data_IF_735915483277
#
_entry.id   IF_735915483277
#
_cell.length_a   1.000
_cell.length_b   1.000
_cell.length_c   1.000
_cell.angle_alpha   90.00
_cell.angle_beta   90.00
_cell.angle_gamma   90.00
#
_symmetry.space_group_name_H-M   'P 1'
#
loop_
_entity.id
_entity.type
_entity.pdbx_description
1 polymer ?
#
# COMPACT_ATOMS: atom_id res chain seq x y z
N UNK A 1 -5.97 11.85 2.13
CA UNK A 1 -5.98 10.56 2.16
C UNK A 1 -6.07 10.41 0.35
N UNK A 2 -6.09 9.23 -0.47
CA UNK A 2 -6.45 8.53 -1.51
C UNK A 2 -7.45 7.83 -0.79
N UNK A 3 -8.58 8.61 -2.12
CA UNK A 3 -9.69 7.38 -2.46
C UNK A 3 -9.49 6.59 -3.47
N UNK A 4 -9.58 5.35 -3.26
CA UNK A 4 -9.28 4.20 -4.16
C UNK A 4 -9.82 3.63 -5.11
N UNK A 5 -9.98 4.04 -6.24
CA UNK A 5 -10.64 3.60 -7.44
C UNK A 5 -9.90 3.11 -8.22
N UNK A 6 -10.34 2.67 -9.07
CA UNK A 6 -9.01 1.64 -10.41
C UNK A 6 -8.19 2.99 -10.77
N UNK A 7 -8.29 3.93 -11.09
CA UNK A 7 -7.72 5.17 -11.33
C UNK A 7 -7.40 6.21 -10.44
N UNK A 8 -7.88 5.72 -9.13
CA UNK A 8 -7.60 7.07 -7.91
C UNK A 8 -6.45 7.08 -8.13
N UNK A 9 -5.09 6.28 -7.73
CA UNK A 9 -3.62 6.52 -7.55
C UNK A 9 -2.69 7.12 -8.38
N UNK A 10 -3.31 7.10 -10.07
CA UNK A 10 -2.72 7.70 -10.95
C UNK A 10 -3.54 9.76 -10.51
N UNK A 11 -4.94 9.80 -10.57
CA UNK A 11 -5.62 10.76 -10.28
C UNK A 11 -4.89 11.45 -9.32
N UNK A 12 -4.80 10.95 -7.53
CA UNK A 12 -4.14 11.23 -6.74
C UNK A 12 -2.98 12.32 -7.04
N UNK A 13 -2.25 11.36 -7.70
CA UNK A 13 -0.62 11.77 -8.08
C UNK A 13 -0.84 13.21 -9.30
N UNK A 14 -1.58 13.10 -9.97
CA UNK A 14 -1.82 14.18 -10.93
C UNK A 14 -2.33 15.56 -10.51
N UNK A 15 -3.05 15.56 -9.23
CA UNK A 15 -4.10 16.17 -8.53
C UNK A 15 -2.98 17.31 -7.28
N UNK A 16 -2.16 16.15 -7.28
CA UNK A 16 -0.75 16.77 -6.14
C UNK A 16 0.03 17.78 -6.30
N UNK A 17 0.02 17.76 -7.56
CA UNK A 17 0.38 19.26 -8.05
C UNK A 17 0.49 18.77 -9.86
N UNK A 18 -0.16 20.53 -10.22
CA UNK A 18 -0.25 21.10 -11.71
C UNK A 18 0.76 20.83 -12.34
N UNK A 19 2.29 20.68 -11.85
CA UNK A 19 3.63 20.49 -13.40
C UNK A 19 4.19 18.83 -12.74
N UNK A 20 4.18 18.18 -14.10
CA UNK A 20 5.40 16.92 -13.67
C UNK A 20 6.42 17.52 -13.05
N UNK A 21 6.93 16.58 -11.76
CA UNK A 21 8.00 16.54 -11.59
C UNK A 21 9.41 15.80 -12.13
N UNK A 22 9.85 15.67 -11.79
CA UNK A 22 11.52 14.50 -12.16
C UNK A 22 10.63 13.58 -11.54
N UNK A 23 10.22 13.13 -9.73
CA UNK A 23 9.53 12.44 -9.43
C UNK A 23 8.41 12.18 -9.48
N UNK A 24 7.64 12.74 -9.91
CA UNK A 24 6.19 12.45 -10.25
C UNK A 24 6.68 11.61 -11.66
N UNK A 25 6.86 11.77 -12.37
CA UNK A 25 7.37 11.01 -13.93
C UNK A 25 7.52 9.73 -13.54
N UNK A 26 9.08 9.68 -12.51
CA UNK A 26 9.51 8.21 -11.84
C UNK A 26 8.40 7.53 -11.32
N UNK A 27 7.66 8.32 -10.68
CA UNK A 27 6.72 7.85 -10.03
C UNK A 27 5.37 6.92 -10.66
N UNK A 28 5.43 7.90 -11.87
CA UNK A 28 4.06 7.43 -12.88
C UNK A 28 4.90 5.97 -14.00
N UNK A 29 6.24 5.98 -14.29
CA UNK A 29 6.88 4.75 -14.73
C UNK A 29 7.17 3.69 -14.07
N UNK A 30 7.30 3.87 -12.51
CA UNK A 30 7.23 2.62 -12.31
C UNK A 30 6.16 1.82 -11.75
N UNK A 31 5.26 3.32 -11.59
CA UNK A 31 3.11 2.59 -11.59
C UNK A 31 3.26 1.36 -12.40
N UNK A 32 3.31 2.23 -13.78
CA UNK A 32 3.01 1.49 -14.99
C UNK A 32 3.68 -0.03 -15.22
N UNK A 33 5.20 0.44 -14.82
CA UNK A 33 6.18 -1.22 -14.78
C UNK A 33 5.21 -2.40 -14.12
N UNK A 34 4.81 -2.04 -12.61
CA UNK A 34 4.40 -2.35 -11.74
C UNK A 34 3.17 -3.08 -12.33
N UNK A 35 2.17 -2.71 -12.90
CA UNK A 35 1.02 -2.98 -13.50
C UNK A 35 1.07 -3.98 -14.51
N UNK A 36 2.12 -3.80 -15.18
CA UNK A 36 2.15 -4.19 -16.52
C UNK A 36 3.05 -5.72 -16.12
N UNK A 37 3.43 -6.01 -15.07
CA UNK A 37 4.32 -7.15 -14.34
C UNK A 37 5.84 -6.89 -14.53
N UNK A 38 6.03 -5.76 -14.98
CA UNK A 38 7.59 -5.18 -15.33
C UNK A 38 8.67 -5.06 -14.10
N UNK A 39 7.80 -4.76 -13.18
CA UNK A 39 8.31 -4.21 -12.03
C UNK A 39 8.05 -4.59 -10.36
N UNK A 40 8.58 -4.89 -9.56
CA UNK A 40 7.95 -6.16 -8.09
C UNK A 40 8.13 -4.46 -7.07
N UNK A 41 9.03 -3.60 -7.15
CA UNK A 41 9.56 -3.24 -5.74
C UNK A 41 9.64 -1.75 -6.26
N UNK A 42 8.86 -0.94 -6.01
CA UNK A 42 9.02 0.60 -6.26
C UNK A 42 10.46 1.14 -5.38
N UNK A 43 11.26 1.79 -6.40
CA UNK A 43 12.21 2.33 -5.71
C UNK A 43 12.43 4.10 -5.69
N UNK A 44 11.67 5.08 -4.86
CA UNK A 44 11.06 6.02 -4.95
C UNK A 44 11.12 6.41 -3.27
N UNK A 45 11.43 7.96 -3.12
CA UNK A 45 11.94 8.08 -1.61
C UNK A 45 10.62 8.44 -0.94
N UNK A 46 9.98 7.97 -0.51
CA UNK A 46 8.61 7.69 0.40
C UNK A 46 8.60 8.79 1.17
N UNK A 47 8.11 9.60 1.81
CA UNK A 47 7.30 10.02 2.85
C UNK A 47 6.22 10.58 3.26
N UNK A 48 5.61 9.69 3.60
CA UNK A 48 3.89 9.99 4.15
C UNK A 48 4.00 10.62 5.34
N UNK A 49 2.60 12.27 5.31
CA UNK A 49 2.90 12.62 6.35
C UNK A 49 1.81 11.82 7.19
N UNK A 50 2.30 11.41 8.96
CA UNK A 50 0.84 10.96 9.30
C UNK A 50 1.95 11.19 10.87
N UNK A 51 1.18 10.32 12.06
CA UNK A 51 1.87 10.27 13.07
C UNK A 51 2.80 9.30 13.02
N UNK A 52 3.61 9.25 13.64
CA UNK A 52 4.72 8.08 14.35
C UNK A 52 4.04 6.83 14.00
N UNK A 53 2.91 6.63 14.69
CA UNK A 53 2.28 5.37 14.55
C UNK A 53 2.05 5.09 13.02
N UNK A 54 1.60 6.06 12.56
CA UNK A 54 0.90 5.52 11.46
C UNK A 54 2.10 5.15 10.57
N UNK A 55 3.22 6.42 10.32
CA UNK A 55 4.42 5.97 10.15
C UNK A 55 5.20 4.78 10.40
N UNK A 56 5.44 4.30 11.29
CA UNK A 56 5.92 3.22 11.87
C UNK A 56 5.31 1.67 11.23
N UNK A 57 4.01 1.90 11.07
CA UNK A 57 3.27 0.88 10.48
C UNK A 57 3.43 0.92 8.86
N UNK A 58 3.13 1.98 8.15
CA UNK A 58 3.61 2.09 6.96
C UNK A 58 4.72 1.87 6.51
N UNK A 59 5.82 1.87 7.38
CA UNK A 59 7.54 1.48 7.03
C UNK A 59 7.46 -0.16 6.61
N UNK A 60 6.57 -0.66 8.34
CA UNK A 60 6.72 -1.94 8.11
C UNK A 60 6.07 -2.79 7.10
N UNK A 61 4.90 -2.46 6.66
CA UNK A 61 4.36 -2.37 5.25
C UNK A 61 5.44 -3.30 4.28
N UNK A 62 6.15 -1.87 4.05
CA UNK A 62 7.19 -1.91 2.56
C UNK A 62 8.20 -2.92 2.76
N UNK A 63 8.05 -3.59 4.31
CA UNK A 63 8.85 -4.60 4.57
C UNK A 63 8.20 -5.99 3.46
N UNK A 64 7.32 -6.17 3.51
CA UNK A 64 6.41 -7.44 3.61
C UNK A 64 6.81 -7.47 1.47
N UNK A 65 7.04 -8.77 0.89
CA UNK A 65 7.68 -8.81 -0.34
C UNK A 65 6.53 -8.85 -1.10
N UNK A 66 7.13 -8.54 -2.66
CA UNK A 66 6.06 -9.01 -3.25
C UNK A 66 5.13 -10.26 -3.66
N UNK A 67 4.02 -10.67 -3.80
CA UNK A 67 3.86 -12.09 -3.53
C UNK A 67 3.06 -12.59 -2.35
N UNK A 68 3.53 -11.70 -1.25
CA UNK A 68 3.39 -12.45 -0.07
C UNK A 68 2.44 -11.55 1.08
N UNK A 69 2.04 -12.26 1.47
CA UNK A 69 0.84 -11.67 2.67
C UNK A 69 1.29 -11.59 4.08
N UNK A 70 1.18 -10.22 4.83
CA UNK A 70 1.11 -10.44 6.53
C UNK A 70 -0.33 -10.88 7.06
N UNK A 71 -0.92 -10.89 8.11
CA UNK A 71 -1.65 -10.42 8.76
C UNK A 71 -1.68 -9.21 9.62
N UNK A 72 -2.72 -8.91 10.01
CA UNK A 72 -2.62 -7.56 10.75
C UNK A 72 -1.98 -7.58 12.47
N UNK A 73 -1.99 -8.85 12.88
CA UNK A 73 -1.21 -9.00 13.90
C UNK A 73 0.42 -9.63 13.64
N UNK A 74 0.51 -9.86 12.15
CA UNK A 74 1.98 -9.54 12.21
C UNK A 74 2.78 -8.73 11.97
N UNK A 75 1.82 -7.62 11.13
CA UNK A 75 2.22 -6.04 11.46
C UNK A 75 2.23 -6.09 12.40
N UNK A 76 1.64 -6.07 13.10
CA UNK A 76 1.21 -5.44 14.44
C UNK A 76 2.75 -5.46 15.15
N UNK A 77 3.48 -7.03 15.34
CA UNK A 77 4.40 -7.94 16.10
C UNK A 77 5.65 -6.98 15.89
N UNK A 78 5.64 -6.83 14.36
CA UNK A 78 6.78 -5.93 13.70
C UNK A 78 7.02 -4.98 13.30
N UNK A 79 6.30 -4.30 13.99
CA UNK A 79 5.97 -2.62 14.24
C UNK A 79 6.14 -2.40 15.79
N UNK A 80 6.22 -3.06 16.83
CA UNK A 80 6.50 -3.70 18.04
C UNK A 80 5.35 -2.97 18.78
N UNK A 81 4.16 -3.41 18.51
CA UNK A 81 3.06 -2.83 18.73
C UNK A 81 1.60 -4.29 18.92
N UNK A 82 2.01 -5.55 18.96
CA UNK A 82 1.70 -6.89 18.92
C UNK A 82 0.29 -6.87 19.68
N UNK A 83 -0.27 -6.22 20.33
CA UNK A 83 -1.55 -5.76 20.40
C UNK A 83 -2.62 -4.71 19.82
N UNK A 84 -1.84 -4.19 19.23
CA UNK A 84 -2.44 -2.98 18.34
C UNK A 84 -2.94 -3.29 17.10
N UNK A 85 -3.44 -4.43 16.90
CA UNK A 85 -3.83 -5.02 15.47
C UNK A 85 -4.98 -4.19 15.04
N UNK A 86 -5.79 -3.73 15.85
CA UNK A 86 -6.63 -3.00 15.46
C UNK A 86 -6.24 -1.51 14.74
N UNK A 87 -5.52 -0.94 15.49
CA UNK A 87 -4.66 0.33 15.42
C UNK A 87 -4.04 0.13 14.12
N UNK A 88 -3.63 -0.51 13.86
CA UNK A 88 -2.21 -0.95 13.01
C UNK A 88 -3.91 -1.53 11.58
N UNK A 89 -4.66 -1.85 11.86
CA UNK A 89 -5.95 -1.84 10.58
C UNK A 89 -6.29 -0.48 10.33
N UNK A 90 -6.45 0.75 11.30
CA UNK A 90 -6.74 1.97 10.88
C UNK A 90 -5.83 2.36 10.51
N UNK A 91 -4.45 2.39 10.65
CA UNK A 91 -3.72 3.24 9.60
C UNK A 91 -3.08 1.79 8.54
N UNK A 92 -3.28 1.19 8.42
CA UNK A 92 -3.78 0.47 7.34
C UNK A 92 -4.20 1.17 6.21
N UNK A 93 -5.51 1.40 6.49
CA UNK A 93 -7.01 1.78 5.46
C UNK A 93 -6.34 3.48 5.53
N UNK A 94 -5.61 4.18 6.06
CA UNK A 94 -5.45 5.41 5.86
C UNK A 94 -3.77 6.09 4.83
N UNK A 95 -3.62 4.61 4.82
CA UNK A 95 -2.25 4.66 3.64
C UNK A 95 -2.21 6.03 2.39
N UNK A 96 -1.62 7.01 2.48
CA UNK A 96 -1.44 7.89 1.68
C UNK A 96 -1.64 8.07 0.11
N UNK A 97 -0.68 6.63 0.03
CA UNK A 97 0.35 6.31 -1.01
C UNK A 97 0.20 4.54 -1.15
N UNK A 98 -1.11 4.69 -1.87
CA UNK A 98 -1.58 2.92 -2.14
C UNK A 98 -0.55 2.55 -3.40
N UNK A 99 -0.31 1.00 -3.41
CA UNK A 99 -0.02 0.51 -4.03
C UNK A 99 1.61 0.72 -3.75
N UNK A 100 2.21 1.50 -3.79
CA UNK A 100 3.71 1.86 -3.46
C UNK A 100 4.01 1.70 -2.17
N UNK A 101 3.11 1.69 -0.90
CA UNK A 101 2.96 0.98 0.05
C UNK A 101 1.84 0.63 0.16
N UNK A 102 2.45 -0.83 0.49
CA UNK A 102 1.50 -2.02 0.00
C UNK A 102 0.62 -2.56 0.76
N UNK A 103 -0.65 -2.01 1.72
CA UNK A 103 -1.37 -1.83 2.12
C UNK A 103 -2.43 -3.13 1.71
N UNK A 104 -2.31 -3.73 0.48
CA UNK A 104 -2.83 -4.52 -0.05
C UNK A 104 -2.65 -6.34 0.41
N UNK A 105 -1.34 -5.88 0.70
CA UNK A 105 -0.62 -7.10 1.30
C UNK A 105 -1.02 -7.53 2.83
N UNK A 106 -1.35 -6.79 3.24
CA UNK A 106 -2.38 -6.96 4.74
C UNK A 106 -3.61 -7.87 4.73
N UNK A 107 -3.95 -9.28 5.31
CA UNK A 107 -5.32 -9.77 5.05
C UNK A 107 -5.30 -10.37 6.68
N UNK A 108 -6.70 -10.74 6.76
CA UNK A 108 -7.12 -11.40 8.13
C UNK A 108 -6.26 -12.51 8.57
N UNK A 109 -6.00 -12.93 9.42
CA UNK A 109 -5.43 -13.71 10.29
C UNK A 109 -5.61 -15.41 9.47
N UNK A 110 -6.82 -15.61 9.23
CA UNK A 110 -7.80 -16.52 8.71
C UNK A 110 -7.68 -16.98 6.75
N UNK A 111 -6.87 -15.77 6.51
CA UNK A 111 -6.69 -15.34 4.98
C UNK A 111 -7.94 -14.85 4.25
N UNK A 112 -9.17 -14.30 5.10
CA UNK A 112 -9.86 -13.61 4.39
C UNK A 112 -9.60 -12.31 3.84
N UNK A 113 -10.25 -11.49 2.92
CA UNK A 113 -9.81 -10.19 2.28
C UNK A 113 -10.70 -9.54 3.15
N UNK A 114 -9.95 -8.63 3.75
CA UNK A 114 -10.79 -7.17 4.69
C UNK A 114 -9.91 -6.28 4.88
N UNK A 115 -10.75 -5.33 4.80
CA UNK A 115 -10.62 -4.13 5.23
C UNK A 115 -9.17 -3.11 3.67
N UNK A 116 -9.74 -3.01 2.95
CA UNK A 116 -9.21 -2.08 2.35
C UNK A 116 -9.62 -0.69 1.44
N UNK A 117 -8.98 0.18 2.15
CA UNK A 117 -9.34 1.74 1.42
C UNK A 117 -10.10 1.81 0.13
N UNK A 118 -9.65 0.92 -0.94
CA UNK A 118 -9.89 1.30 -2.24
C UNK A 118 -10.82 0.10 -2.36
N UNK A 119 -11.31 -1.04 -1.61
CA UNK A 119 -12.41 -2.09 -1.87
C UNK A 119 -11.82 -3.52 -2.24
N UNK A 120 -12.57 -4.38 -2.25
CA UNK A 120 -11.99 -5.65 -1.71
C UNK A 120 -11.23 -6.38 -3.13
N UNK A 121 -12.64 -5.78 -4.33
CA UNK A 121 -11.71 -5.84 -5.94
C UNK A 121 -10.62 -5.82 -6.05
N UNK A 122 -10.46 -4.33 -5.86
CA UNK A 122 -8.76 -3.87 -5.86
C UNK A 122 -8.02 -4.46 -5.30
N UNK A 123 -7.95 -4.85 -4.07
CA UNK A 123 -7.05 -5.55 -3.34
C UNK A 123 -6.90 -6.88 -3.74
N UNK A 124 -7.68 -7.82 -4.46
CA UNK A 124 -7.73 -9.26 -4.75
C UNK A 124 -7.12 -8.70 -6.23
N UNK A 125 -7.68 -7.98 -6.87
CA UNK A 125 -6.52 -8.04 -8.31
C UNK A 125 -4.68 -7.60 -8.44
N UNK A 126 -4.76 -6.57 -7.21
CA UNK A 126 -3.65 -6.31 -6.78
C UNK A 126 -2.66 -7.26 -6.35
N UNK A 127 -3.40 -8.46 -5.34
CA UNK A 127 -2.81 -9.82 -4.63
C UNK A 127 -2.57 -10.53 -5.84
N UNK A 128 -3.12 -10.96 -7.02
CA UNK A 128 -3.64 -11.44 -8.28
C UNK A 128 -2.41 -11.38 -8.85
N UNK A 129 -2.70 -10.18 -9.65
CA UNK A 129 -1.18 -9.44 -10.00
C UNK A 129 0.45 -10.16 -9.45
N UNK A 130 0.47 -10.14 -8.51
CA UNK A 130 1.46 -9.90 -7.98
C UNK A 130 1.77 -11.61 -7.66
N UNK A 131 1.11 -12.86 -8.22
CA UNK A 131 0.77 -14.12 -8.08
C UNK A 131 0.46 -14.72 -6.42
N UNK A 132 0.18 -14.06 -5.86
CA UNK A 132 -0.54 -14.44 -4.11
C UNK A 132 -1.71 -15.78 -4.36
N UNK A 133 -2.77 -15.67 -5.40
CA UNK A 133 -3.34 -16.00 -5.76
C UNK A 133 -4.07 -16.48 -7.08
#
# INVERSE_FOLDING_TARGET
RLDLGPTAPFEALKNTTEQETPLLREAFKQLDEYLTGKRRDFDLPLAPEGTDFQRGVWRTLQTIPYGQTRSYRQVAEAANCPKGYRAVGLANNRNPIAIFIPCHRVIGADGSMVGYGGGLPIKEALLHLEGYM
#
